data_IF_850019427481
#
_entry.id   IF_850019427481
#
_cell.length_a   1.000
_cell.length_b   1.000
_cell.length_c   1.000
_cell.angle_alpha   90.00
_cell.angle_beta   90.00
_cell.angle_gamma   90.00
#
_symmetry.space_group_name_H-M   'P 1'
#
loop_
_entity.id
_entity.type
_entity.pdbx_description
1 polymer ?
#
# COMPACT_ATOMS: atom_id res chain seq x y z
N UNK A 1 -26.17 -12.52 68.01
CA UNK A 1 -26.04 -11.40 67.31
C UNK A 1 -24.58 -12.05 66.73
N UNK A 2 -24.55 -12.83 66.00
CA UNK A 2 -23.23 -13.64 66.01
C UNK A 2 -22.34 -13.48 65.05
N UNK A 3 -20.94 -13.58 65.52
CA UNK A 3 -19.57 -13.39 65.18
C UNK A 3 -19.50 -13.91 63.09
N UNK A 4 -19.07 -12.72 62.79
CA UNK A 4 -17.82 -13.51 61.68
C UNK A 4 -16.32 -12.75 60.85
N UNK A 5 -15.39 -13.61 61.83
CA UNK A 5 -14.38 -12.98 60.95
C UNK A 5 -13.70 -14.59 61.45
N UNK A 6 -12.63 -15.27 60.50
CA UNK A 6 -11.83 -14.87 59.40
C UNK A 6 -11.64 -16.16 58.09
N UNK A 7 -10.90 -15.95 57.14
CA UNK A 7 -9.85 -16.80 56.44
C UNK A 7 -10.70 -17.70 55.59
N UNK A 8 -10.60 -17.50 53.94
CA UNK A 8 -9.27 -17.69 53.32
C UNK A 8 -9.41 -17.88 51.95
N UNK A 9 -8.15 -17.26 51.51
CA UNK A 9 -7.45 -17.32 49.98
C UNK A 9 -7.84 -18.32 49.53
N UNK A 10 -8.00 -18.02 47.80
CA UNK A 10 -7.60 -18.98 46.90
C UNK A 10 -7.90 -18.31 45.49
N UNK A 11 -6.95 -17.77 44.20
CA UNK A 11 -6.94 -18.08 42.84
C UNK A 11 -6.68 -16.40 42.86
N UNK A 12 -5.88 -16.77 42.21
CA UNK A 12 -5.10 -15.53 41.15
C UNK A 12 -5.98 -15.77 40.01
N UNK A 13 -6.54 -15.26 39.28
CA UNK A 13 -6.43 -15.34 37.71
C UNK A 13 -6.93 -13.80 37.22
N UNK A 14 -5.73 -12.92 35.87
CA UNK A 14 -6.06 -11.72 35.40
C UNK A 14 -7.12 -12.11 33.90
N UNK A 15 -8.26 -11.02 34.33
CA UNK A 15 -9.42 -10.70 33.40
C UNK A 15 -8.98 -10.52 31.75
N UNK A 16 -9.56 -11.86 31.26
CA UNK A 16 -9.06 -11.78 29.97
C UNK A 16 -10.47 -10.76 29.08
N UNK A 17 -10.46 -10.06 28.59
CA UNK A 17 -11.64 -9.51 27.71
C UNK A 17 -11.70 -10.52 26.28
N UNK A 18 -12.91 -10.33 25.61
CA UNK A 18 -13.39 -11.53 25.09
C UNK A 18 -13.30 -10.99 23.67
N UNK A 19 -13.06 -12.15 23.02
CA UNK A 19 -13.70 -12.64 21.61
C UNK A 19 -13.09 -11.91 20.32
N UNK A 20 -11.29 -11.89 19.96
CA UNK A 20 -10.59 -11.89 19.30
C UNK A 20 -11.11 -13.25 18.43
N UNK A 21 -12.13 -13.18 17.61
CA UNK A 21 -12.77 -13.68 16.74
C UNK A 21 -11.53 -13.74 15.42
N UNK A 22 -10.86 -15.07 14.71
CA UNK A 22 -9.84 -15.22 14.16
C UNK A 22 -10.51 -14.35 12.96
N UNK A 23 -9.64 -13.26 12.51
CA UNK A 23 -9.83 -12.80 11.23
C UNK A 23 -9.28 -14.03 10.36
N UNK A 24 -10.25 -14.87 9.68
CA UNK A 24 -9.94 -15.76 8.65
C UNK A 24 -9.79 -14.84 7.47
N UNK A 25 -8.86 -15.48 6.60
CA UNK A 25 -7.92 -15.26 5.24
C UNK A 25 -9.45 -14.52 4.83
N UNK A 26 -9.55 -13.28 4.98
CA UNK A 26 -10.41 -12.49 3.82
C UNK A 26 -9.16 -12.37 2.90
N UNK A 27 -8.64 -13.68 1.84
CA UNK A 27 -8.27 -13.59 0.87
C UNK A 27 -8.63 -12.81 0.22
N UNK A 28 -7.73 -11.60 -0.45
CA UNK A 28 -8.14 -10.54 -1.27
C UNK A 28 -9.61 -10.67 -2.11
N UNK A 29 -10.71 -11.02 -1.31
CA UNK A 29 -11.76 -11.62 -2.58
C UNK A 29 -12.47 -10.37 -3.72
N UNK A 30 -11.82 -9.21 -3.64
CA UNK A 30 -11.36 -8.29 -4.93
C UNK A 30 -10.83 -8.93 -6.19
N UNK A 31 -10.22 -9.88 -5.91
CA UNK A 31 -9.18 -10.25 -6.60
C UNK A 31 -8.98 -11.92 -7.36
N UNK A 32 -9.68 -12.31 -6.65
CA UNK A 32 -9.81 -13.88 -6.61
C UNK A 32 -10.37 -14.19 -8.21
N UNK A 33 -9.45 -14.42 -9.33
CA UNK A 33 -10.30 -15.00 -10.23
C UNK A 33 -10.30 -16.50 -10.81
N UNK A 34 -11.01 -17.13 -10.44
CA UNK A 34 -11.17 -18.46 -10.92
C UNK A 34 -10.43 -19.10 -12.30
N UNK A 35 -10.31 -20.10 -12.38
CA UNK A 35 -9.93 -20.78 -13.82
C UNK A 35 -10.66 -20.33 -15.12
N UNK A 36 -12.09 -20.82 -14.60
CA UNK A 36 -13.15 -20.69 -15.51
C UNK A 36 -13.47 -19.00 -16.12
N UNK A 37 -13.37 -18.08 -15.47
CA UNK A 37 -13.41 -16.82 -15.17
C UNK A 37 -12.21 -16.21 -15.93
N UNK A 38 -10.97 -16.67 -15.82
CA UNK A 38 -9.91 -16.12 -16.63
C UNK A 38 -9.33 -16.56 -18.27
N UNK A 39 -9.67 -17.99 -17.93
CA UNK A 39 -10.41 -18.41 -19.23
C UNK A 39 -11.27 -18.21 -20.26
N UNK A 40 -12.67 -17.81 -20.40
CA UNK A 40 -13.70 -16.99 -20.26
C UNK A 40 -13.22 -15.55 -20.88
N UNK A 41 -12.20 -14.62 -20.00
CA UNK A 41 -11.90 -13.70 -20.21
C UNK A 41 -10.71 -13.71 -21.41
N UNK A 42 -9.69 -14.35 -20.73
CA UNK A 42 -8.90 -14.32 -22.24
C UNK A 42 -9.67 -14.90 -23.74
N UNK A 43 -10.49 -15.68 -23.71
CA UNK A 43 -10.96 -15.96 -25.14
C UNK A 43 -11.85 -14.94 -25.64
N UNK A 44 -12.44 -14.48 -24.87
CA UNK A 44 -13.48 -12.78 -25.48
C UNK A 44 -12.62 -11.44 -25.44
N UNK A 45 -11.86 -11.60 -24.54
CA UNK A 45 -10.61 -10.24 -25.08
C UNK A 45 -9.65 -11.01 -26.30
N UNK A 46 -9.35 -12.40 -26.13
CA UNK A 46 -8.63 -12.29 -27.49
C UNK A 46 -8.90 -12.66 -28.81
N UNK A 47 -10.67 -12.77 -29.30
CA UNK A 47 -11.22 -12.86 -30.30
C UNK A 47 -11.29 -11.25 -30.70
N UNK A 48 -11.90 -10.21 -29.66
CA UNK A 48 -11.78 -8.74 -30.22
C UNK A 48 -10.43 -8.03 -30.03
N UNK A 49 -9.63 -8.85 -29.65
CA UNK A 49 -7.96 -8.12 -29.92
C UNK A 49 -7.55 -8.68 -31.29
N UNK A 50 -7.79 -9.57 -32.05
CA UNK A 50 -7.66 -10.30 -33.02
C UNK A 50 -8.32 -9.26 -33.70
N UNK A 51 -9.63 -8.80 -33.87
CA UNK A 51 -10.43 -7.69 -34.75
C UNK A 51 -10.20 -6.41 -34.80
N UNK A 52 -9.62 -6.05 -33.61
CA UNK A 52 -9.92 -4.08 -33.31
C UNK A 52 -8.38 -4.37 -32.38
N UNK A 53 -7.68 -3.28 -33.14
CA UNK A 53 -6.44 -2.60 -32.26
C UNK A 53 -6.32 -1.98 -31.02
N UNK A 54 -7.66 -1.34 -30.69
CA UNK A 54 -7.88 -1.12 -29.53
C UNK A 54 -9.52 -1.25 -28.45
N UNK A 55 -9.29 -1.83 -27.67
CA UNK A 55 -11.10 -1.87 -27.16
C UNK A 55 -11.20 -0.71 -26.65
N UNK A 56 -12.79 -0.27 -26.73
CA UNK A 56 -12.99 0.83 -26.15
C UNK A 56 -13.81 -0.20 -24.69
N UNK A 57 -14.29 1.51 -23.94
CA UNK A 57 -14.76 1.13 -22.67
C UNK A 57 -16.17 -0.10 -22.79
N UNK A 58 -17.09 0.46 -23.69
CA UNK A 58 -17.90 -0.87 -23.88
C UNK A 58 -17.74 -1.91 -24.40
N UNK A 59 -17.01 -2.36 -24.92
CA UNK A 59 -16.41 -3.46 -25.24
C UNK A 59 -15.90 -4.11 -24.75
N UNK A 60 -15.09 -3.46 -23.06
CA UNK A 60 -14.61 -4.28 -21.69
C UNK A 60 -16.10 -4.51 -20.83
N UNK A 61 -16.85 -3.51 -20.86
CA UNK A 61 -18.24 -3.43 -20.39
C UNK A 61 -19.30 -5.07 -20.63
N UNK A 62 -18.78 -5.62 -22.21
CA UNK A 62 -19.33 -6.81 -22.68
C UNK A 62 -18.58 -7.75 -21.93
N UNK A 63 -17.34 -7.38 -22.20
CA UNK A 63 -16.87 -9.01 -21.63
C UNK A 63 -16.65 -9.13 -20.28
N UNK A 64 -16.78 -8.20 -19.44
CA UNK A 64 -17.26 -7.98 -17.76
C UNK A 64 -18.33 -9.06 -17.60
N UNK A 65 -19.85 -8.07 -18.22
CA UNK A 65 -20.69 -9.33 -18.43
C UNK A 65 -20.74 -10.75 -18.87
N UNK A 66 -20.07 -11.09 -19.81
CA UNK A 66 -20.20 -12.39 -20.48
C UNK A 66 -19.15 -13.39 -19.40
N UNK A 67 -17.95 -12.40 -18.52
CA UNK A 67 -17.09 -13.07 -17.68
C UNK A 67 -18.24 -13.63 -16.49
N UNK A 68 -18.61 -12.62 -15.67
CA UNK A 68 -19.56 -12.58 -14.95
C UNK A 68 -20.92 -13.39 -14.62
N UNK A 69 -21.03 -13.74 -15.92
CA UNK A 69 -22.47 -14.71 -16.57
C UNK A 69 -21.82 -16.30 -16.30
N UNK A 70 -20.45 -16.14 -17.13
CA UNK A 70 -19.96 -17.63 -16.73
C UNK A 70 -19.59 -18.29 -15.54
N UNK A 71 -19.04 -17.02 -14.44
CA UNK A 71 -18.47 -17.06 -13.28
C UNK A 71 -19.48 -17.37 -12.40
N UNK A 72 -20.13 -18.35 -12.36
CA UNK A 72 -21.48 -19.11 -11.53
C UNK A 72 -20.99 -19.00 -10.22
N UNK A 73 -19.55 -19.51 -9.84
CA UNK A 73 -18.81 -20.14 -8.65
C UNK A 73 -18.17 -18.49 -7.67
N UNK A 74 -18.64 -17.28 -8.87
CA UNK A 74 -17.51 -16.08 -8.20
C UNK A 74 -18.52 -15.42 -7.08
N UNK A 75 -18.33 -15.25 -6.05
CA UNK A 75 -18.70 -14.17 -5.02
C UNK A 75 -19.06 -12.81 -5.71
N UNK A 76 -17.71 -12.44 -6.74
CA UNK A 76 -17.64 -11.14 -6.63
C UNK A 76 -17.64 -10.61 -8.24
N UNK A 77 -18.58 -9.58 -8.40
CA UNK A 77 -19.31 -9.10 -9.74
C UNK A 77 -17.39 -8.40 -10.11
N UNK A 78 -16.96 -8.73 -11.61
CA UNK A 78 -15.81 -8.39 -12.10
C UNK A 78 -16.74 -6.93 -12.93
N UNK A 79 -15.67 -5.91 -12.92
CA UNK A 79 -15.61 -4.41 -13.50
C UNK A 79 -15.15 -4.99 -14.51
N UNK A 80 -15.02 -3.82 -15.73
CA UNK A 80 -14.93 -3.68 -17.15
C UNK A 80 -13.08 -3.29 -16.38
N UNK A 81 -12.60 -2.33 -15.74
CA UNK A 81 -11.44 -1.94 -15.63
C UNK A 81 -10.65 -2.98 -15.12
N UNK A 82 -11.30 -4.20 -14.03
CA UNK A 82 -10.65 -5.06 -13.66
C UNK A 82 -10.41 -6.30 -14.81
N UNK A 83 -11.39 -6.49 -15.57
CA UNK A 83 -11.31 -7.24 -16.39
C UNK A 83 -9.84 -6.73 -17.58
N UNK A 84 -9.74 -5.14 -17.58
CA UNK A 84 -8.68 -5.04 -18.01
C UNK A 84 -7.55 -4.92 -17.41
N UNK A 85 -7.55 -4.76 -16.49
CA UNK A 85 -6.17 -4.65 -15.56
C UNK A 85 -5.34 -6.60 -15.23
N UNK A 86 -6.40 -7.34 -15.37
CA UNK A 86 -6.16 -8.56 -15.69
C UNK A 86 -5.70 -9.27 -16.74
N UNK A 87 -6.38 -8.86 -17.71
CA UNK A 87 -5.69 -9.14 -19.07
C UNK A 87 -4.17 -8.07 -19.41
N UNK A 88 -3.95 -6.97 -18.61
CA UNK A 88 -2.66 -6.75 -18.84
C UNK A 88 -1.57 -7.08 -17.94
N UNK A 89 -1.81 -7.39 -16.55
CA UNK A 89 -1.20 -8.24 -15.81
C UNK A 89 -0.72 -9.70 -16.29
N UNK A 90 -1.46 -10.63 -17.27
CA UNK A 90 -1.78 -11.69 -18.01
C UNK A 90 -0.67 -11.54 -19.18
N UNK A 91 -1.19 -9.92 -20.03
CA UNK A 91 0.29 -10.12 -21.14
C UNK A 91 1.91 -9.63 -20.26
N UNK A 92 1.35 -8.77 -19.43
CA UNK A 92 2.94 -8.97 -18.64
C UNK A 92 3.41 -10.14 -17.99
N UNK A 93 3.16 -11.09 -18.02
CA UNK A 93 3.26 -12.48 -17.30
C UNK A 93 4.03 -13.33 -18.55
N UNK A 94 3.02 -13.26 -19.82
CA UNK A 94 3.09 -13.94 -21.46
C UNK A 94 4.72 -13.42 -21.56
N UNK A 95 4.65 -11.66 -21.51
CA UNK A 95 5.87 -11.13 -22.04
C UNK A 95 7.31 -11.65 -21.55
N UNK A 96 7.47 -12.12 -20.33
CA UNK A 96 8.42 -12.67 -19.56
C UNK A 96 8.31 -13.89 -19.91
N UNK A 97 7.80 -14.96 -19.79
CA UNK A 97 8.09 -16.16 -20.41
C UNK A 97 8.28 -16.29 -21.39
N UNK A 98 8.02 -15.05 -22.61
CA UNK A 98 8.09 -15.35 -24.14
C UNK A 98 9.91 -15.31 -23.81
N UNK A 99 10.31 -14.00 -23.29
CA UNK A 99 12.13 -13.94 -22.84
C UNK A 99 12.53 -15.08 -22.56
N UNK A 100 11.85 -15.68 -21.93
CA UNK A 100 12.98 -16.67 -20.82
C UNK A 100 12.76 -17.94 -21.73
N UNK A 101 12.05 -18.10 -22.93
CA UNK A 101 12.02 -19.39 -23.84
C UNK A 101 12.66 -20.06 -24.70
N UNK A 102 14.08 -20.23 -24.23
CA UNK A 102 15.03 -20.46 -24.90
C UNK A 102 15.37 -22.07 -25.30
N UNK A 103 14.28 -22.95 -24.72
CA UNK A 103 14.33 -24.40 -25.22
C UNK A 103 13.06 -25.48 -24.83
N UNK A 104 12.45 -24.60 -24.08
CA UNK A 104 11.30 -25.61 -23.22
C UNK A 104 10.19 -25.00 -23.14
N UNK A 105 8.74 -25.60 -23.92
CA UNK A 105 7.43 -24.85 -24.25
C UNK A 105 6.89 -24.12 -22.28
N UNK A 106 6.54 -22.79 -22.41
CA UNK A 106 6.05 -22.90 -21.04
C UNK A 106 5.18 -24.02 -20.61
N UNK A 107 5.09 -24.44 -19.19
CA UNK A 107 4.64 -24.98 -18.53
C UNK A 107 3.12 -24.10 -18.13
N UNK A 108 2.75 -22.93 -18.53
CA UNK A 108 1.92 -22.28 -18.15
C UNK A 108 0.61 -22.16 -18.63
N UNK A 109 -0.32 -22.86 -18.10
CA UNK A 109 -1.76 -22.96 -18.88
C UNK A 109 -2.32 -21.92 -20.01
N UNK A 110 -2.64 -20.74 -19.95
CA UNK A 110 -2.76 -19.42 -20.59
C UNK A 110 -1.61 -19.19 -21.33
N UNK A 111 0.00 -19.32 -21.60
CA UNK A 111 0.66 -18.76 -22.63
C UNK A 111 0.29 -19.54 -24.00
N UNK A 112 0.34 -20.50 -24.15
CA UNK A 112 -0.21 -21.06 -25.73
C UNK A 112 -1.41 -20.77 -26.28
N UNK A 113 -2.19 -20.00 -25.04
CA UNK A 113 -3.91 -19.41 -25.42
C UNK A 113 -3.07 -17.88 -25.91
N UNK A 114 -2.88 -17.01 -24.88
CA UNK A 114 -2.03 -15.67 -25.24
C UNK A 114 -1.03 -15.81 -26.44
N UNK A 115 -0.43 -16.70 -26.46
CA UNK A 115 0.44 -16.82 -27.88
C UNK A 115 0.02 -16.91 -29.02
N UNK A 116 -1.17 -17.58 -29.14
CA UNK A 116 -2.08 -17.79 -30.36
C UNK A 116 -3.01 -16.22 -30.60
N UNK A 117 -3.38 -15.50 -29.89
CA UNK A 117 -3.61 -14.33 -29.69
C UNK A 117 -3.20 -13.46 -30.33
N UNK A 118 -1.94 -13.37 -29.73
CA UNK A 118 -0.48 -11.78 -30.34
C UNK A 118 0.50 -12.16 -30.90
N UNK A 119 -0.30 -13.99 -31.44
CA UNK A 119 1.52 -13.87 -32.26
C UNK A 119 0.32 -14.06 -34.00
N UNK A 120 -0.88 -13.74 -33.98
CA UNK A 120 -1.63 -13.91 -35.27
C UNK A 120 -1.48 -12.37 -35.70
N UNK A 121 -0.56 -11.55 -35.79
CA UNK A 121 -0.43 -10.42 -36.33
C UNK A 121 0.91 -11.22 -37.58
N UNK A 122 0.16 -10.84 -38.75
CA UNK A 122 0.74 -11.24 -40.07
C UNK A 122 2.33 -10.37 -40.25
N UNK A 123 3.28 -11.49 -39.59
CA UNK A 123 4.41 -11.23 -39.98
C UNK A 123 5.73 -12.48 -38.92
N UNK A 124 5.43 -13.78 -39.04
CA UNK A 124 6.11 -14.57 -38.90
C UNK A 124 6.50 -15.49 -39.56
N UNK A 125 7.03 -15.93 -40.55
CA UNK A 125 8.18 -16.52 -40.64
C UNK A 125 9.10 -16.53 -40.41
N UNK A 126 10.08 -18.11 -40.25
CA UNK A 126 11.25 -17.62 -39.87
C UNK A 126 12.49 -17.45 -40.46
N UNK A 127 13.77 -17.19 -40.34
CA UNK A 127 14.77 -17.51 -40.74
C UNK A 127 15.97 -17.91 -39.41
N UNK A 128 16.49 -18.89 -39.87
CA UNK A 128 17.45 -19.63 -38.82
C UNK A 128 18.56 -18.64 -38.63
N UNK A 129 18.99 -19.08 -37.66
CA UNK A 129 20.11 -18.72 -36.35
C UNK A 129 21.14 -17.49 -36.84
N UNK A 130 20.92 -16.63 -36.06
CA UNK A 130 22.07 -15.81 -35.42
C UNK A 130 23.10 -15.40 -35.73
N UNK A 131 23.55 -14.04 -36.55
CA UNK A 131 24.30 -13.29 -36.79
C UNK A 131 23.78 -11.76 -36.56
N UNK A 132 25.02 -11.24 -35.23
CA UNK A 132 25.32 -10.13 -34.91
C UNK A 132 24.41 -9.29 -34.34
N UNK A 133 24.56 -9.25 -32.92
CA UNK A 133 25.54 -8.39 -31.86
C UNK A 133 24.56 -7.34 -32.06
N UNK A 134 24.00 -6.69 -31.23
CA UNK A 134 23.89 -5.01 -30.79
C UNK A 134 23.53 -4.36 -32.07
N UNK A 135 21.81 -4.11 -31.81
CA UNK A 135 20.94 -3.28 -31.93
C UNK A 135 20.76 -2.16 -30.73
N UNK A 136 22.15 -1.55 -30.91
CA UNK A 136 22.09 -0.07 -30.64
C UNK A 136 21.05 0.48 -31.52
N UNK A 137 19.87 1.23 -30.95
CA UNK A 137 19.50 2.14 -31.82
C UNK A 137 20.04 2.98 -32.77
N UNK A 138 20.64 2.58 -33.93
CA UNK A 138 20.87 4.10 -34.93
C UNK A 138 19.19 4.26 -35.46
N UNK A 139 18.52 5.15 -35.00
CA UNK A 139 17.85 5.89 -35.62
C UNK A 139 18.57 6.16 -36.88
N UNK A 140 17.47 6.12 -37.85
CA UNK A 140 17.34 6.88 -39.11
C UNK A 140 17.68 8.81 -38.68
N UNK A 141 18.74 9.19 -39.45
CA UNK A 141 18.86 10.59 -39.12
C UNK A 141 17.36 10.98 -40.01
N UNK A 142 17.04 12.12 -38.68
CA UNK A 142 15.78 13.03 -39.44
C UNK A 142 14.03 12.92 -39.31
N UNK A 143 13.86 12.83 -37.86
CA UNK A 143 12.53 13.68 -38.08
C UNK A 143 11.64 13.05 -36.63
N UNK A 144 12.21 13.66 -35.61
CA UNK A 144 11.70 13.70 -34.36
C UNK A 144 12.20 14.81 -33.11
N UNK A 145 12.32 15.88 -33.24
CA UNK A 145 12.49 17.00 -32.63
C UNK A 145 11.53 17.21 -31.26
N UNK A 146 10.14 16.83 -31.95
CA UNK A 146 9.18 17.73 -31.54
C UNK A 146 9.03 16.69 -30.31
N UNK A 147 8.84 15.18 -30.19
CA UNK A 147 8.50 13.90 -29.13
C UNK A 147 9.28 13.96 -27.93
N UNK A 148 10.82 14.54 -28.40
CA UNK A 148 12.23 14.35 -26.95
C UNK A 148 11.67 15.32 -26.27
N UNK A 149 11.66 16.08 -26.85
CA UNK A 149 11.40 17.76 -26.04
C UNK A 149 9.91 17.34 -24.95
N UNK A 150 9.35 16.74 -25.25
CA UNK A 150 7.68 16.55 -24.63
C UNK A 150 8.11 15.35 -23.51
N UNK A 151 8.70 14.13 -23.76
CA UNK A 151 9.22 13.14 -23.04
C UNK A 151 10.19 13.91 -21.50
N UNK A 152 10.86 14.72 -22.42
CA UNK A 152 11.92 15.49 -21.66
C UNK A 152 10.92 16.32 -20.35
N UNK A 153 9.80 16.96 -20.45
CA UNK A 153 9.23 17.87 -20.02
C UNK A 153 8.09 17.16 -18.93
N UNK A 154 7.24 16.31 -19.46
CA UNK A 154 6.57 15.17 -18.74
C UNK A 154 7.36 14.49 -17.43
N UNK A 155 8.91 14.29 -18.03
CA UNK A 155 9.31 13.84 -16.63
C UNK A 155 10.07 14.67 -15.70
N UNK A 156 10.39 15.75 -16.12
CA UNK A 156 10.68 16.79 -15.55
C UNK A 156 9.57 17.82 -14.52
N UNK A 157 8.34 17.56 -15.47
CA UNK A 157 6.89 17.50 -14.43
C UNK A 157 6.66 16.53 -13.10
N UNK A 158 7.11 15.08 -13.25
CA UNK A 158 6.61 14.20 -12.53
C UNK A 158 8.14 14.15 -11.29
N UNK A 159 9.18 14.38 -12.00
CA UNK A 159 10.07 14.88 -10.72
C UNK A 159 9.75 15.92 -10.23
N UNK A 160 9.42 17.41 -10.60
CA UNK A 160 9.04 18.24 -9.77
C UNK A 160 7.64 17.61 -8.73
N UNK A 161 6.95 17.05 -9.50
CA UNK A 161 5.59 16.51 -8.44
C UNK A 161 6.04 15.97 -7.26
N UNK A 162 6.93 14.92 -7.53
CA UNK A 162 7.54 13.72 -6.46
C UNK A 162 8.57 14.69 -5.60
N UNK A 163 9.12 15.95 -5.66
CA UNK A 163 9.89 16.76 -5.13
C UNK A 163 8.77 17.69 -4.17
N UNK A 164 7.45 18.25 -4.83
CA UNK A 164 6.36 18.79 -4.21
C UNK A 164 5.79 17.44 -2.94
N UNK A 165 5.75 16.56 -3.09
CA UNK A 165 4.96 15.54 -2.49
C UNK A 165 6.34 15.13 -1.02
N UNK A 166 7.30 15.32 -1.72
CA UNK A 166 8.66 14.85 -0.50
C UNK A 166 8.28 16.07 0.01
N UNK A 167 8.59 16.82 0.12
CA UNK A 167 8.72 18.58 0.86
C UNK A 167 7.16 18.55 1.44
N UNK A 168 6.04 18.49 0.88
CA UNK A 168 4.99 18.71 1.70
C UNK A 168 4.76 17.43 3.14
N UNK A 169 5.32 16.25 2.63
CA UNK A 169 4.81 14.82 3.56
C UNK A 169 6.31 15.77 4.70
N UNK A 170 7.73 16.41 4.88
CA UNK A 170 8.38 16.34 5.40
C UNK A 170 7.51 17.59 6.31
N UNK A 171 7.11 18.45 5.29
CA UNK A 171 6.96 19.80 6.56
C UNK A 171 5.77 19.31 7.13
N UNK A 172 5.00 18.41 6.70
CA UNK A 172 3.29 17.84 7.67
C UNK A 172 4.20 16.96 9.10
N UNK A 173 4.89 16.42 8.75
CA UNK A 173 5.81 15.85 10.09
C UNK A 173 6.18 16.73 10.85
N UNK A 174 7.00 17.82 10.45
CA UNK A 174 7.69 18.59 10.91
C UNK A 174 6.81 19.60 12.01
N UNK A 175 5.75 19.87 11.46
CA UNK A 175 4.67 20.73 12.24
C UNK A 175 3.88 19.84 12.87
N UNK A 176 3.51 18.72 13.11
CA UNK A 176 3.36 17.62 13.89
C UNK A 176 4.21 17.55 15.15
N UNK A 177 5.38 17.31 14.98
CA UNK A 177 6.36 17.30 15.69
C UNK A 177 6.53 18.63 16.51
N UNK A 178 6.39 19.47 15.67
CA UNK A 178 6.39 20.80 16.44
C UNK A 178 5.07 20.85 17.68
N UNK A 179 3.92 21.06 16.97
CA UNK A 179 3.00 20.85 18.26
C UNK A 179 2.92 20.24 19.07
N UNK A 180 3.31 18.55 19.06
CA UNK A 180 3.59 18.16 20.33
C UNK A 180 4.80 18.34 21.30
N UNK A 181 5.84 19.37 20.84
CA UNK A 181 6.66 19.54 21.77
C UNK A 181 6.39 20.99 22.19
N UNK A 182 5.35 21.65 21.53
CA UNK A 182 4.80 22.91 22.62
C UNK A 182 3.62 22.30 23.24
N UNK A 183 3.20 21.61 23.21
CA UNK A 183 1.85 20.90 24.02
C UNK A 183 2.91 20.21 25.29
N UNK A 184 3.54 19.53 25.08
CA UNK A 184 4.36 18.80 26.00
C UNK A 184 5.40 19.76 27.34
N UNK A 185 5.71 20.94 26.50
CA UNK A 185 6.43 22.20 26.75
C UNK A 185 5.32 22.71 27.83
N UNK A 186 3.97 23.10 27.39
CA UNK A 186 3.21 23.56 28.30
C UNK A 186 3.06 23.11 29.45
N UNK A 187 2.98 21.58 29.02
CA UNK A 187 2.51 20.34 30.51
C UNK A 187 3.63 20.55 31.64
N UNK A 188 4.54 20.73 30.96
CA UNK A 188 5.88 20.53 31.52
C UNK A 188 6.38 21.97 32.47
N UNK A 189 5.43 23.47 31.82
CA UNK A 189 5.99 24.51 32.77
C UNK A 189 4.51 24.54 33.60
N UNK A 190 3.74 24.02 33.34
CA UNK A 190 2.21 23.80 34.33
C UNK A 190 2.80 23.14 35.52
N UNK A 191 3.24 22.16 35.35
CA UNK A 191 3.82 20.96 36.74
C UNK A 191 5.10 22.01 37.16
N UNK A 192 6.13 22.38 36.76
CA UNK A 192 7.34 23.36 37.06
C UNK A 192 6.71 24.41 38.16
N UNK A 193 5.42 25.01 37.41
CA UNK A 193 4.77 26.08 38.53
C UNK A 193 4.37 25.52 39.58
N UNK A 194 3.49 24.79 39.27
CA UNK A 194 3.01 23.96 40.84
C UNK A 194 3.79 23.67 41.82
N UNK A 195 5.13 22.87 41.36
CA UNK A 195 6.58 22.38 41.79
C UNK A 195 7.09 23.55 42.63
N UNK A 196 7.23 25.06 42.10
CA UNK A 196 7.40 26.08 42.59
C UNK A 196 6.75 26.57 43.77
N UNK A 197 5.47 26.63 43.67
CA UNK A 197 4.55 26.68 44.64
C UNK A 197 4.45 26.20 45.52
N UNK A 198 4.51 24.63 45.73
CA UNK A 198 4.77 23.26 46.37
C UNK A 198 5.71 23.80 47.50
N UNK A 199 7.05 23.57 46.51
CA UNK A 199 8.83 24.54 47.66
C UNK A 199 8.47 26.09 48.16
N UNK A 200 8.23 26.58 47.91
CA UNK A 200 7.84 28.03 48.23
C UNK A 200 7.02 27.86 49.51
N UNK A 201 5.48 26.99 49.78
CA UNK A 201 4.57 26.74 50.71
C UNK A 201 5.27 26.18 51.73
N UNK A 202 6.52 25.34 51.30
CA UNK A 202 7.38 24.24 52.41
C UNK A 202 8.02 24.99 52.86
N UNK A 203 8.85 26.35 52.46
CA UNK A 203 10.06 26.78 53.10
C UNK A 203 9.60 27.88 53.14
N UNK A 204 8.47 28.81 52.97
CA UNK A 204 7.36 29.63 54.08
C UNK A 204 7.45 28.84 55.69
N UNK A 205 6.81 27.83 55.39
CA UNK A 205 6.58 26.77 56.51
C UNK A 205 7.74 26.28 57.28
N UNK A 206 8.83 26.22 56.65
CA UNK A 206 10.41 26.11 57.80
C UNK A 206 10.84 26.94 58.22
N UNK A 207 10.24 28.32 57.72
CA UNK A 207 10.81 29.92 58.06
C UNK A 207 10.21 30.40 59.28
N UNK A 208 8.78 29.45 59.51
CA UNK A 208 8.06 30.02 60.63
C UNK A 208 8.24 29.07 61.78
N UNK A 209 7.94 27.80 61.55
CA UNK A 209 8.71 27.17 62.56
C UNK A 209 10.27 27.08 63.24
N UNK A 210 11.16 27.66 62.45
CA UNK A 210 12.57 27.97 62.63
C UNK A 210 12.66 29.37 63.25
N UNK A 211 11.34 30.46 63.50
CA UNK A 211 11.48 31.80 63.97
C UNK A 211 10.59 31.43 65.50
N UNK A 212 9.73 29.81 65.58
CA UNK A 212 9.62 29.74 66.50
C UNK A 212 10.15 29.08 67.49
N UNK A 213 11.18 28.51 67.45
CA UNK A 213 12.09 27.56 68.14
C UNK A 213 13.43 28.34 67.95
N UNK A 214 13.40 29.80 67.62
CA UNK A 214 14.71 30.58 67.67
C UNK A 214 14.25 31.50 69.08
N UNK A 215 12.96 31.85 69.67
CA UNK A 215 12.61 32.63 70.71
C UNK A 215 12.58 32.00 71.74
N UNK A 216 13.70 31.48 72.02
CA UNK A 216 13.93 31.12 73.99
C UNK A 216 15.38 30.57 73.75
N UNK A 217 16.24 31.48 73.58
CA UNK A 217 17.48 31.55 74.00
C UNK A 217 17.13 33.25 74.85
N UNK A 218 16.92 32.57 76.07
CA UNK A 218 16.63 33.59 77.15
C UNK A 218 18.28 34.97 77.32
N UNK A 219 17.57 35.56 77.82
CA UNK A 219 18.30 36.82 78.44
C UNK A 219 17.47 36.84 79.83
N UNK A 220 18.68 36.71 81.40
CA UNK A 220 18.49 36.27 82.49
C UNK A 220 17.48 37.34 83.59
#
# INVERSE_FOLDING_TARGET
MDDCSPVNSLANTPTRSPDRSPISAASDSRCYWSDDATSTLVDKWGSLHKQIKKLTRNKWEKIAKVVNSRSGHSKSHKTALQCQCHISKLKTRYNREKSMATSSQSTWLYFERLHNFLQSSPDSSPPLASALRKRRREFPPEVTSRTRNQEEEAMSELFRGMEMFTNAYKAAEESKLKLFKDMEKERMDHCRKIEEQRMDFVMNLLNVFFKLDGGDQGNP
#
